data_IF_375624154807
#
_entry.id   IF_375624154807
#
_cell.length_a   1.000
_cell.length_b   1.000
_cell.length_c   1.000
_cell.angle_alpha   90.00
_cell.angle_beta   90.00
_cell.angle_gamma   90.00
#
_symmetry.space_group_name_H-M   'P 1'
#
loop_
_entity.id
_entity.type
_entity.pdbx_description
1 polymer ?
#
# COMPACT_ATOMS: atom_id res chain seq x y z
N UNK A 1 -14.35 -53.26 3.44
CA UNK A 1 -13.64 -52.33 4.10
C UNK A 1 -12.65 -51.80 3.62
N UNK A 2 -12.62 -50.19 3.25
CA UNK A 2 -11.42 -49.87 2.20
C UNK A 2 -10.92 -48.54 3.06
N UNK A 3 -9.41 -49.13 3.26
CA UNK A 3 -8.68 -48.19 4.31
C UNK A 3 -8.85 -46.80 3.68
N UNK A 4 -9.44 -45.88 4.44
CA UNK A 4 -8.86 -44.42 4.30
C UNK A 4 -7.26 -44.28 4.47
N UNK A 5 -6.50 -43.61 3.55
CA UNK A 5 -5.07 -43.53 4.01
C UNK A 5 -5.17 -41.77 4.27
N UNK A 6 -5.03 -41.72 5.39
CA UNK A 6 -4.54 -40.51 6.00
C UNK A 6 -3.52 -40.01 6.01
N UNK A 7 -3.34 -39.18 4.80
CA UNK A 7 -2.16 -38.38 4.39
C UNK A 7 -1.51 -37.51 5.64
N UNK A 8 -0.63 -38.02 6.51
CA UNK A 8 -0.17 -36.71 7.53
C UNK A 8 0.48 -35.63 6.41
N UNK A 9 -0.58 -34.66 6.56
CA UNK A 9 0.84 -32.94 6.16
C UNK A 9 2.00 -33.14 6.83
N UNK A 10 2.84 -32.88 6.13
CA UNK A 10 4.57 -32.51 6.10
C UNK A 10 4.60 -31.12 6.49
N UNK A 11 4.26 -30.58 8.00
CA UNK A 11 4.84 -29.87 8.41
C UNK A 11 5.97 -28.94 7.72
N UNK A 12 5.67 -28.52 6.27
CA UNK A 12 6.63 -27.38 5.89
C UNK A 12 6.48 -26.33 6.95
N UNK A 13 7.55 -26.27 8.33
CA UNK A 13 7.73 -24.97 8.47
C UNK A 13 8.80 -24.66 7.86
N UNK A 14 9.60 -23.64 7.58
CA UNK A 14 10.58 -22.63 7.38
C UNK A 14 10.75 -21.83 9.00
N UNK A 15 10.92 -22.57 9.64
CA UNK A 15 11.95 -21.91 10.63
C UNK A 15 13.15 -22.13 10.12
N UNK A 16 13.07 -20.87 9.66
CA UNK A 16 14.76 -20.57 9.76
C UNK A 16 15.05 -20.90 11.74
N UNK A 17 16.05 -21.62 12.01
CA UNK A 17 16.70 -21.62 12.86
C UNK A 17 18.09 -20.39 13.18
N UNK A 18 18.41 -19.98 14.01
CA UNK A 18 19.13 -19.05 14.88
C UNK A 18 20.38 -19.81 14.24
N UNK A 19 20.70 -20.62 13.63
CA UNK A 19 21.92 -21.73 13.10
C UNK A 19 21.95 -21.47 11.30
N UNK A 20 21.23 -21.17 10.72
CA UNK A 20 21.42 -21.42 9.35
C UNK A 20 22.18 -20.85 8.84
N UNK A 21 23.03 -21.51 7.68
CA UNK A 21 23.85 -20.94 6.77
C UNK A 21 22.78 -19.94 6.26
N UNK A 22 23.60 -18.91 5.90
CA UNK A 22 23.14 -17.06 5.04
C UNK A 22 22.14 -17.12 4.31
N UNK A 23 20.63 -16.98 4.13
CA UNK A 23 19.55 -16.73 3.30
C UNK A 23 19.79 -17.48 2.00
N UNK A 24 19.41 -18.86 1.90
CA UNK A 24 19.42 -19.89 0.68
C UNK A 24 18.44 -19.21 -0.14
N UNK A 25 18.86 -18.89 -1.08
CA UNK A 25 18.18 -18.46 -2.26
C UNK A 25 16.45 -18.39 -1.97
N UNK A 26 15.69 -18.35 -1.52
CA UNK A 26 13.95 -18.82 -1.84
C UNK A 26 13.71 -18.34 -3.31
N UNK A 27 12.36 -19.00 -3.94
CA UNK A 27 12.06 -19.37 -5.22
C UNK A 27 12.33 -18.39 -5.91
N UNK A 28 12.78 -18.25 -6.77
CA UNK A 28 12.94 -17.28 -8.21
C UNK A 28 11.65 -16.99 -9.03
N UNK A 29 10.63 -16.75 -8.41
CA UNK A 29 9.34 -17.11 -9.01
C UNK A 29 8.11 -16.63 -7.40
N UNK A 30 6.90 -16.24 -8.10
CA UNK A 30 6.04 -16.24 -7.27
C UNK A 30 5.34 -17.40 -6.80
N UNK A 31 4.70 -16.99 -5.10
CA UNK A 31 4.17 -18.10 -4.72
C UNK A 31 2.70 -18.12 -3.65
N UNK A 32 1.87 -19.22 -3.44
CA UNK A 32 0.25 -18.67 -3.33
C UNK A 32 1.05 -19.46 -1.32
N UNK A 33 0.26 -18.37 -0.64
CA UNK A 33 -0.11 -18.86 1.06
C UNK A 33 -1.39 -19.19 1.19
N UNK A 34 -1.56 -20.18 1.40
CA UNK A 34 -3.30 -20.80 1.34
C UNK A 34 -3.73 -22.00 2.78
N UNK A 35 -2.29 -21.42 3.78
CA UNK A 35 -2.70 -21.75 5.12
C UNK A 35 -2.87 -20.70 6.39
N UNK A 36 -3.84 -21.13 7.17
CA UNK A 36 -4.09 -20.02 7.53
C UNK A 36 -3.26 -19.75 9.00
N UNK A 37 -3.22 -18.06 8.78
CA UNK A 37 -2.01 -17.88 10.35
C UNK A 37 -0.75 -18.38 10.32
N UNK A 38 -0.18 -18.35 8.53
CA UNK A 38 1.02 -18.84 8.33
C UNK A 38 2.25 -17.51 8.85
N UNK A 39 3.35 -18.34 9.22
CA UNK A 39 3.84 -17.08 9.17
C UNK A 39 5.92 -16.88 8.36
N UNK A 40 5.09 -15.96 7.58
CA UNK A 40 6.67 -15.87 6.43
C UNK A 40 7.88 -14.83 6.66
N UNK A 41 8.78 -15.61 7.05
CA UNK A 41 9.36 -14.62 7.88
C UNK A 41 11.07 -14.86 6.81
N UNK A 42 11.90 -13.75 6.62
CA UNK A 42 13.51 -14.25 5.56
C UNK A 42 13.46 -14.20 4.52
N UNK A 43 11.99 -14.19 3.59
CA UNK A 43 12.03 -14.22 2.43
C UNK A 43 12.75 -13.54 1.29
N UNK A 44 13.04 -13.71 0.25
CA UNK A 44 13.78 -12.85 -0.63
C UNK A 44 13.27 -13.59 -1.62
N UNK A 45 12.38 -12.71 -2.49
CA UNK A 45 11.10 -13.13 -3.46
C UNK A 45 11.17 -12.09 -4.55
N UNK A 46 11.45 -12.56 -5.80
CA UNK A 46 11.47 -11.75 -6.77
C UNK A 46 10.32 -11.78 -7.62
N UNK A 47 9.36 -12.73 -7.31
CA UNK A 47 7.84 -12.71 -7.72
C UNK A 47 7.03 -12.01 -6.93
N UNK A 48 5.86 -12.84 -7.16
CA UNK A 48 5.07 -12.05 -5.62
C UNK A 48 4.27 -13.32 -5.24
N UNK A 49 3.89 -12.37 -4.01
CA UNK A 49 3.27 -13.51 -3.00
C UNK A 49 2.00 -13.22 -3.45
N UNK A 50 1.10 -14.32 -3.73
CA UNK A 50 -0.38 -14.18 -3.32
C UNK A 50 -1.27 -15.00 -2.32
N UNK A 51 -1.82 -14.31 -1.53
CA UNK A 51 -2.29 -14.57 -0.04
C UNK A 51 -3.87 -15.06 -0.12
N UNK A 52 -3.97 -16.56 -0.08
CA UNK A 52 -5.43 -16.75 0.13
C UNK A 52 -5.95 -17.20 1.33
N UNK A 53 -4.93 -17.61 2.27
CA UNK A 53 -5.42 -17.56 3.97
C UNK A 53 -5.57 -16.52 4.20
N UNK A 54 -6.17 -16.59 5.55
CA UNK A 54 -6.89 -15.37 6.75
C UNK A 54 -5.63 -15.26 7.74
N UNK A 55 -5.24 -14.37 8.04
CA UNK A 55 -4.38 -14.08 8.98
C UNK A 55 -2.80 -14.72 8.60
N UNK A 56 -2.38 -14.37 7.79
CA UNK A 56 -1.18 -14.54 6.96
C UNK A 56 -0.12 -13.37 7.80
N UNK A 57 1.20 -13.85 8.09
CA UNK A 57 1.98 -12.66 8.75
C UNK A 57 3.49 -12.68 7.77
N UNK A 58 4.01 -11.55 7.17
CA UNK A 58 4.97 -11.44 6.46
C UNK A 58 5.97 -10.80 7.20
N UNK A 59 7.17 -10.69 7.45
CA UNK A 59 8.13 -9.95 8.44
C UNK A 59 9.37 -10.19 7.85
N UNK A 60 10.00 -9.27 8.08
CA UNK A 60 11.96 -9.06 7.81
C UNK A 60 12.32 -10.34 6.53
N UNK A 61 11.24 -9.22 5.55
CA UNK A 61 11.26 -9.86 4.10
C UNK A 61 11.62 -8.85 2.99
N UNK A 62 12.13 -9.18 2.00
CA UNK A 62 12.57 -8.36 0.69
C UNK A 62 12.07 -9.15 -0.57
N UNK A 63 11.24 -7.89 -1.41
CA UNK A 63 10.37 -8.52 -2.37
C UNK A 63 11.01 -7.35 -3.61
N UNK A 64 11.70 -8.40 -4.60
CA UNK A 64 12.35 -7.27 -5.91
C UNK A 64 11.67 -7.61 -6.85
N UNK A 65 11.12 -6.82 -7.90
CA UNK A 65 10.38 -6.34 -8.64
C UNK A 65 10.84 -6.03 -10.26
N UNK A 66 10.92 -7.30 -10.74
CA UNK A 66 11.54 -7.27 -12.23
C UNK A 66 11.30 -6.44 -13.83
N UNK A 67 9.65 -6.25 -13.24
CA UNK A 67 8.58 -5.69 -14.42
C UNK A 67 7.62 -7.33 -14.85
N UNK A 68 7.76 -8.36 -14.27
CA UNK A 68 7.58 -9.72 -14.52
C UNK A 68 6.32 -9.36 -13.91
N UNK A 69 5.80 -9.50 -13.19
CA UNK A 69 4.34 -9.30 -11.74
C UNK A 69 3.85 -8.18 -11.74
N UNK A 70 2.19 -7.92 -11.27
CA UNK A 70 1.76 -7.12 -11.12
C UNK A 70 2.37 -6.68 -9.68
N UNK A 71 2.47 -7.62 -8.62
CA UNK A 71 2.61 -6.97 -7.60
C UNK A 71 3.40 -7.59 -6.84
N UNK A 72 4.31 -7.28 -5.46
CA UNK A 72 4.85 -7.90 -4.41
C UNK A 72 4.00 -8.65 -3.72
N UNK A 73 2.85 -8.05 -3.12
CA UNK A 73 1.73 -8.67 -2.00
C UNK A 73 0.31 -8.41 -2.59
N UNK A 74 -0.17 -9.34 -2.54
CA UNK A 74 -1.87 -9.31 -3.18
C UNK A 74 -2.15 -10.16 -2.09
N UNK A 75 -3.55 -9.68 -1.32
CA UNK A 75 -4.53 -10.68 -0.84
C UNK A 75 -5.34 -11.25 -2.02
N UNK A 76 -6.70 -12.32 -1.93
CA UNK A 76 -7.26 -13.06 -2.86
C UNK A 76 -8.33 -13.76 -1.98
N UNK A 77 -9.58 -13.64 -2.26
CA UNK A 77 -10.42 -14.17 -1.41
C UNK A 77 -10.86 -13.66 -0.03
N UNK A 78 -10.29 -15.36 1.02
CA UNK A 78 -10.53 -14.95 2.23
C UNK A 78 -9.07 -14.43 3.17
N UNK A 79 -7.71 -13.69 2.08
CA UNK A 79 -6.75 -13.40 2.40
C UNK A 79 -6.55 -12.56 2.96
N UNK A 80 -6.05 -12.52 4.53
CA UNK A 80 -5.24 -11.42 5.19
C UNK A 80 -3.71 -11.41 5.68
N UNK A 81 -3.46 -10.32 5.06
CA UNK A 81 -1.88 -10.21 5.70
C UNK A 81 -1.51 -8.96 6.70
N UNK A 82 -0.19 -9.56 7.20
CA UNK A 82 0.25 -8.36 8.15
C UNK A 82 1.88 -8.50 8.01
N UNK A 83 2.26 -7.14 7.40
CA UNK A 83 3.46 -7.23 6.84
C UNK A 83 4.03 -6.47 7.71
N UNK A 84 5.54 -6.33 8.13
CA UNK A 84 6.23 -5.82 9.18
C UNK A 84 7.70 -5.95 8.62
N UNK A 85 8.69 -4.63 8.76
CA UNK A 85 10.02 -4.61 8.90
C UNK A 85 10.34 -5.49 7.25
N UNK A 86 9.66 -4.91 6.03
CA UNK A 86 9.92 -5.45 4.85
C UNK A 86 10.24 -4.75 3.64
N UNK A 87 11.30 -4.85 2.97
CA UNK A 87 11.59 -4.25 1.98
C UNK A 87 10.85 -4.57 0.81
N UNK A 88 10.15 -3.82 -0.19
CA UNK A 88 9.42 -4.19 -1.60
C UNK A 88 10.01 -2.72 -2.08
N UNK A 89 10.76 -3.40 -3.56
CA UNK A 89 11.52 -2.48 -4.23
C UNK A 89 11.90 -3.32 -5.58
N UNK A 90 11.89 -2.34 -6.30
CA UNK A 90 11.59 -2.24 -8.26
C UNK A 90 10.45 -2.16 -8.99
N UNK A 91 10.06 -2.44 -10.13
CA UNK A 91 9.15 -2.83 -10.64
C UNK A 91 8.34 -4.27 -10.90
N UNK A 92 7.18 -3.90 -10.43
CA UNK A 92 5.84 -4.35 -10.69
C UNK A 92 5.20 -3.35 -11.41
N UNK A 93 4.16 -4.32 -12.05
CA UNK A 93 3.67 -3.50 -13.59
C UNK A 93 1.96 -2.65 -12.99
N UNK A 94 1.81 -2.84 -12.07
CA UNK A 94 0.41 -2.14 -11.20
C UNK A 94 0.90 -1.64 -9.38
N UNK A 95 1.36 -2.49 -8.46
CA UNK A 95 1.55 -1.87 -7.20
C UNK A 95 2.61 -2.73 -6.38
N UNK A 96 3.10 -2.17 -5.44
CA UNK A 96 4.25 -2.50 -4.34
C UNK A 96 2.91 -3.84 -3.63
N UNK A 97 1.88 -3.43 -3.09
CA UNK A 97 1.29 -3.81 -2.20
C UNK A 97 -0.12 -3.71 -2.69
N UNK A 98 -1.52 -4.76 -3.09
CA UNK A 98 -2.50 -4.65 -3.71
C UNK A 98 -3.54 -5.44 -2.72
N UNK A 99 -4.73 -4.64 -3.19
CA UNK A 99 -6.17 -4.62 -2.61
C UNK A 99 -6.07 -4.60 -1.58
N UNK A 100 -7.37 -5.33 -0.45
CA UNK A 100 -7.92 -4.91 0.89
C UNK A 100 -7.39 -6.31 1.23
N UNK A 101 -7.56 -5.87 3.26
CA UNK A 101 -7.33 -6.69 3.63
C UNK A 101 -6.16 -7.13 4.13
N UNK A 102 -5.00 -5.88 3.93
CA UNK A 102 -3.65 -6.10 4.56
C UNK A 102 -3.53 -5.08 5.60
N UNK A 103 -2.13 -5.46 6.48
CA UNK A 103 -1.67 -4.25 7.55
C UNK A 103 0.01 -3.75 7.26
N UNK A 104 0.87 -2.85 7.19
CA UNK A 104 2.03 -2.76 6.61
C UNK A 104 2.33 -2.21 8.02
N UNK A 105 3.98 -2.15 8.65
CA UNK A 105 4.04 -1.26 9.44
C UNK A 105 5.48 -1.44 9.45
N UNK A 106 6.49 -0.29 9.25
CA UNK A 106 7.91 -0.03 9.10
C UNK A 106 8.21 -1.30 7.96
N UNK A 107 7.26 -0.56 6.79
CA UNK A 107 7.68 -0.91 5.56
C UNK A 107 8.38 -0.39 4.84
N UNK A 108 9.08 -0.21 3.68
CA UNK A 108 9.61 0.39 2.48
C UNK A 108 9.10 0.03 1.11
N UNK A 109 8.93 0.83 0.58
CA UNK A 109 8.31 0.46 -0.86
C UNK A 109 9.16 2.08 -1.85
N UNK A 110 9.60 0.95 -2.52
CA UNK A 110 10.89 2.39 -3.49
C UNK A 110 11.09 1.76 -4.51
N UNK A 111 11.07 2.39 -5.39
CA UNK A 111 11.63 2.22 -7.44
C UNK A 111 10.29 2.06 -8.26
N UNK A 112 9.39 1.88 -7.32
CA UNK A 112 8.50 1.79 -8.13
C UNK A 112 7.87 2.76 -9.79
N UNK A 113 7.47 1.80 -9.97
CA UNK A 113 7.07 2.41 -12.07
C UNK A 113 5.46 2.84 -12.21
N UNK A 114 4.96 2.27 -11.06
CA UNK A 114 3.46 2.35 -11.13
C UNK A 114 3.02 2.88 -9.21
N UNK A 115 2.11 2.24 -8.62
CA UNK A 115 1.64 2.05 -7.89
C UNK A 115 2.74 2.31 -6.12
N UNK A 116 2.62 2.67 -5.22
CA UNK A 116 3.29 1.89 -4.26
C UNK A 116 2.09 0.96 -3.43
N UNK A 117 1.26 1.09 -2.57
CA UNK A 117 0.29 0.88 -2.61
C UNK A 117 -1.21 0.95 -3.09
N UNK A 118 -2.11 -0.19 -3.24
CA UNK A 118 -3.55 0.19 -3.39
C UNK A 118 -4.02 0.13 -2.11
N UNK A 119 -5.16 1.59 -1.92
CA UNK A 119 -6.13 1.18 -0.27
C UNK A 119 -7.24 0.44 -0.80
N UNK A 120 -7.16 -1.00 -1.01
CA UNK A 120 -8.58 -1.52 -0.53
C UNK A 120 -9.44 -1.46 0.87
N UNK A 121 -10.26 -2.26 1.10
CA UNK A 121 -11.18 -2.14 2.30
C UNK A 121 -10.14 -3.14 3.27
N UNK A 122 -10.24 -1.99 4.30
CA UNK A 122 -9.51 -3.06 5.83
C UNK A 122 -7.81 -2.67 5.51
N UNK A 123 -7.65 -1.75 4.78
CA UNK A 123 -5.95 -1.60 4.68
C UNK A 123 -5.46 -0.37 5.54
N UNK A 124 -3.99 -0.47 6.10
CA UNK A 124 -3.47 0.07 6.57
C UNK A 124 -1.92 0.05 6.50
N UNK A 125 -1.30 1.68 6.17
CA UNK A 125 -0.06 1.32 6.29
C UNK A 125 0.81 2.36 7.24
N UNK A 126 1.53 2.58 8.26
CA UNK A 126 1.91 2.82 9.51
C UNK A 126 3.01 2.96 9.56
N UNK A 127 3.74 4.00 10.10
CA UNK A 127 5.73 3.95 10.49
C UNK A 127 6.19 3.54 9.43
N UNK A 128 6.07 4.01 8.25
CA UNK A 128 6.69 3.44 6.85
C UNK A 128 7.18 4.51 6.26
N UNK A 129 7.71 3.69 5.06
CA UNK A 129 8.97 4.66 4.00
C UNK A 129 8.49 4.57 2.87
N UNK A 130 7.81 5.23 1.66
CA UNK A 130 7.60 5.34 0.57
C UNK A 130 8.15 6.26 -0.56
N UNK A 131 9.34 5.75 -1.23
CA UNK A 131 10.14 7.28 -1.95
C UNK A 131 10.99 6.40 -3.05
N UNK A 132 11.62 7.18 -3.80
CA UNK A 132 12.46 7.04 -5.17
C UNK A 132 11.77 6.32 -6.47
N UNK A 133 10.42 6.87 -6.70
CA UNK A 133 9.83 6.39 -7.52
C UNK A 133 10.41 6.46 -9.00
N UNK A 134 10.36 5.69 -9.93
CA UNK A 134 10.54 5.72 -11.31
C UNK A 134 10.02 5.44 -12.33
N UNK A 135 8.30 5.93 -12.26
CA UNK A 135 7.24 6.41 -12.94
C UNK A 135 7.49 6.01 -14.64
N UNK A 136 6.80 5.14 -14.79
CA UNK A 136 7.07 4.27 -16.65
C UNK A 136 6.42 5.51 -17.24
N UNK A 137 6.57 5.94 -18.80
CA UNK A 137 6.13 6.71 -19.46
C UNK A 137 4.14 6.50 -19.55
N UNK A 138 3.74 7.61 -19.24
CA UNK A 138 2.40 8.03 -19.30
C UNK A 138 1.63 7.13 -17.81
N UNK A 139 2.07 7.02 -16.91
CA UNK A 139 2.30 6.46 -15.65
C UNK A 139 1.74 7.31 -14.82
N UNK A 140 0.65 7.03 -13.80
CA UNK A 140 0.16 7.73 -12.86
C UNK A 140 0.23 7.63 -11.71
N UNK A 141 1.96 7.43 -11.53
CA UNK A 141 2.10 6.52 -10.05
C UNK A 141 1.55 7.73 -9.01
N UNK A 142 1.24 6.90 -7.51
CA UNK A 142 0.60 7.53 -6.79
C UNK A 142 1.73 6.38 -5.40
N UNK A 143 1.99 7.57 -4.62
CA UNK A 143 2.14 6.88 -2.82
C UNK A 143 1.98 5.59 -2.79
N UNK A 144 0.66 5.96 -1.89
CA UNK A 144 -0.73 5.23 -1.80
C UNK A 144 -2.23 5.87 -2.74
N UNK A 145 -2.35 4.82 -3.10
CA UNK A 145 -3.63 4.87 -4.17
C UNK A 145 -5.10 4.34 -3.55
N UNK A 146 -6.37 4.94 -3.45
CA UNK A 146 -7.42 4.68 -3.41
C UNK A 146 -8.41 4.50 -4.42
N UNK A 147 -8.72 3.47 -5.33
CA UNK A 147 -9.77 4.07 -6.43
C UNK A 147 -10.79 2.94 -6.43
N UNK A 148 -10.67 1.97 -5.84
CA UNK A 148 -11.93 0.74 -5.67
C UNK A 148 -11.93 0.07 -4.47
N UNK A 149 -13.30 -0.18 -4.22
CA UNK A 149 -14.02 -0.93 -2.72
C UNK A 149 -13.23 -0.60 -1.73
N UNK A 150 -14.04 0.28 -0.89
CA UNK A 150 -12.71 1.44 0.32
C UNK A 150 -13.35 1.76 1.37
N UNK A 151 -12.96 1.28 2.47
CA UNK A 151 -13.52 1.27 4.01
C UNK A 151 -12.34 0.67 4.79
N UNK A 152 -12.32 1.73 6.33
CA UNK A 152 -11.28 1.49 7.04
C UNK A 152 -9.76 1.47 6.32
N UNK A 153 -9.64 2.92 6.05
CA UNK A 153 -8.51 2.67 5.63
C UNK A 153 -7.86 3.56 6.45
N UNK A 154 -6.07 3.01 6.42
CA UNK A 154 -5.46 4.16 7.79
C UNK A 154 -3.92 4.25 6.91
N UNK A 155 -4.12 5.78 6.59
CA UNK A 155 -2.66 6.40 6.11
C UNK A 155 -1.68 7.09 7.22
N UNK A 156 -0.70 6.18 8.20
CA UNK A 156 -0.20 7.07 9.35
C UNK A 156 1.12 6.74 9.87
N UNK A 157 1.57 8.39 9.93
CA UNK A 157 2.97 8.58 10.32
C UNK A 157 3.61 7.81 9.45
N UNK A 158 3.43 7.74 7.84
CA UNK A 158 4.57 7.60 7.02
C UNK A 158 5.32 8.91 6.34
N UNK A 159 5.99 8.62 6.21
CA UNK A 159 7.71 9.27 5.27
C UNK A 159 6.98 8.65 4.20
N UNK A 160 6.11 9.86 2.92
CA UNK A 160 5.96 9.45 1.21
C UNK A 160 6.26 10.42 0.53
N UNK A 161 7.50 10.65 -0.52
CA UNK A 161 7.98 11.21 -1.45
C UNK A 161 8.40 10.15 -2.79
N UNK A 162 7.38 10.90 -3.44
CA UNK A 162 7.45 9.81 -5.08
C UNK A 162 8.20 10.91 -6.14
N UNK A 163 9.12 11.97 -5.63
CA UNK A 163 9.40 13.09 -6.65
C UNK A 163 8.64 13.72 -7.32
N UNK A 164 9.27 14.55 -8.32
CA UNK A 164 8.45 15.15 -9.12
C UNK A 164 8.53 15.09 -10.57
N UNK A 165 9.15 13.78 -10.91
CA UNK A 165 9.46 13.52 -12.10
C UNK A 165 8.33 13.51 -13.12
N UNK A 166 8.31 12.83 -14.18
CA UNK A 166 7.37 12.79 -15.24
C UNK A 166 6.94 11.79 -15.01
N UNK A 167 5.18 11.19 -15.26
CA UNK A 167 4.49 10.27 -14.37
C UNK A 167 4.06 10.41 -13.05
N UNK A 168 4.67 10.88 -11.93
CA UNK A 168 4.74 11.49 -10.72
C UNK A 168 3.57 12.20 -10.43
N UNK A 169 2.44 11.30 -10.06
CA UNK A 169 1.16 11.69 -9.82
C UNK A 169 0.60 12.08 -8.30
N UNK A 170 0.51 11.57 -7.34
CA UNK A 170 0.60 12.13 -5.95
C UNK A 170 1.29 10.97 -5.09
N UNK A 171 1.41 11.79 -3.60
CA UNK A 171 1.87 10.91 -2.48
C UNK A 171 0.73 10.45 -2.05
N UNK A 172 -0.84 10.89 -1.85
CA UNK A 172 -1.35 10.21 -1.84
C UNK A 172 -2.86 10.55 -2.67
N UNK A 173 -3.05 9.42 -3.31
CA UNK A 173 -4.17 9.63 -4.28
C UNK A 173 -5.69 9.20 -3.90
N UNK A 174 -6.59 9.99 -3.58
CA UNK A 174 -8.09 9.48 -3.07
C UNK A 174 -9.13 9.84 -4.20
N UNK A 175 -9.80 8.65 -5.19
CA UNK A 175 -11.11 9.03 -5.57
C UNK A 175 -11.84 7.45 -5.52
N UNK A 176 -12.70 7.31 -4.85
CA UNK A 176 -13.61 6.29 -4.88
C UNK A 176 -14.64 5.69 -6.17
N UNK A 177 -13.79 4.97 -6.71
CA UNK A 177 -14.47 4.47 -8.30
C UNK A 177 -15.23 3.09 -7.96
N UNK A 178 -15.89 3.43 -7.03
CA UNK A 178 -16.61 2.53 -5.90
C UNK A 178 -18.33 2.22 -6.29
N UNK A 179 -18.81 2.68 -7.65
CA UNK A 179 -20.04 2.60 -8.25
C UNK A 179 -21.05 3.45 -7.44
N UNK A 180 -22.23 3.55 -8.23
CA UNK A 180 -23.51 3.77 -7.49
C UNK A 180 -24.12 2.91 -6.14
N UNK A 181 -23.48 1.39 -5.97
CA UNK A 181 -24.21 0.37 -5.21
C UNK A 181 -23.47 0.53 -3.91
N UNK A 182 -22.08 1.15 -3.59
CA UNK A 182 -21.26 1.53 -2.28
C UNK A 182 -21.33 3.29 -1.69
N UNK A 183 -22.04 3.75 -1.93
CA UNK A 183 -22.60 5.04 -1.66
C UNK A 183 -21.36 5.88 -0.37
N UNK A 184 -21.30 4.94 0.55
CA UNK A 184 -20.35 5.16 1.86
C UNK A 184 -19.54 4.76 1.99
N UNK A 185 -18.03 5.12 1.01
CA UNK A 185 -16.64 4.98 0.88
C UNK A 185 -16.05 5.58 2.29
N UNK A 186 -15.74 4.49 3.44
CA UNK A 186 -15.18 5.52 4.43
C UNK A 186 -15.06 4.74 6.07
N UNK A 187 -14.10 4.56 6.90
CA UNK A 187 -13.74 5.91 6.83
C UNK A 187 -12.14 5.97 6.32
N UNK A 188 -11.63 6.99 6.11
CA UNK A 188 -10.10 7.13 5.68
C UNK A 188 -9.54 8.38 6.40
N UNK A 189 -8.78 7.96 6.91
CA UNK A 189 -7.56 8.28 7.80
C UNK A 189 -6.33 8.80 7.39
N UNK A 190 -5.77 9.72 7.12
CA UNK A 190 -4.58 10.08 6.36
C UNK A 190 -4.14 11.07 7.58
N UNK A 191 -3.12 10.90 8.68
CA UNK A 191 -2.74 11.76 9.53
C UNK A 191 -1.13 11.43 10.11
N UNK A 192 -0.35 12.69 10.50
CA UNK A 192 0.59 12.89 10.97
C UNK A 192 1.92 12.48 9.97
N UNK A 193 1.65 12.06 8.62
CA UNK A 193 2.69 11.87 7.40
C UNK A 193 3.30 12.93 6.96
N UNK A 194 4.82 12.60 6.65
CA UNK A 194 5.21 13.19 6.12
C UNK A 194 5.39 13.64 4.00
N UNK A 195 4.64 14.04 3.77
CA UNK A 195 4.28 13.90 2.18
C UNK A 195 4.92 14.85 1.32
N UNK A 196 5.45 14.69 0.22
CA UNK A 196 6.44 15.50 -0.88
C UNK A 196 5.79 14.52 -2.09
N UNK A 197 6.17 15.66 -3.38
CA UNK A 197 6.20 15.04 -4.65
C UNK A 197 4.73 15.03 -5.22
N UNK A 198 4.87 14.77 -6.38
CA UNK A 198 3.66 14.59 -7.60
C UNK A 198 3.21 16.13 -8.13
N UNK A 199 1.94 16.08 -8.96
CA UNK A 199 1.56 17.10 -9.30
C UNK A 199 1.09 17.67 -8.26
N UNK A 200 -0.01 16.99 -7.16
CA UNK A 200 -0.26 17.51 -6.19
C UNK A 200 0.17 16.78 -4.94
N UNK A 201 0.73 16.83 -4.07
CA UNK A 201 0.86 15.82 -3.48
C UNK A 201 -0.22 15.28 -2.22
N UNK A 202 -1.13 15.81 -2.21
CA UNK A 202 -2.00 15.05 -1.67
C UNK A 202 -3.94 15.18 -3.01
N UNK A 203 -3.95 13.97 -3.63
CA UNK A 203 -4.93 14.57 -4.45
C UNK A 203 -6.05 13.86 -4.22
N UNK A 204 -7.69 14.22 -4.22
CA UNK A 204 -8.53 14.04 -3.80
C UNK A 204 -9.79 14.28 -4.79
N UNK A 205 -10.29 13.59 -5.51
CA UNK A 205 -11.39 13.87 -6.35
C UNK A 205 -12.51 12.76 -6.55
N UNK A 206 -13.58 13.39 -6.59
CA UNK A 206 -14.84 12.18 -6.91
C UNK A 206 -14.39 11.03 -7.42
N UNK A 207 -15.40 9.89 -7.26
CA UNK A 207 -15.40 8.56 -7.94
C UNK A 207 -16.60 9.39 -9.38
N UNK A 208 -16.81 7.67 -10.16
CA UNK A 208 -17.62 7.30 -11.31
C UNK A 208 -18.93 7.76 -10.35
N UNK A 209 -20.10 8.05 -10.97
CA UNK A 209 -21.68 8.35 -11.13
C UNK A 209 -22.08 9.35 -9.49
N UNK A 210 -20.65 10.19 -9.37
CA UNK A 210 -21.34 11.08 -7.58
C UNK A 210 -20.78 10.16 -6.70
N UNK A 211 -19.75 9.41 -6.77
CA UNK A 211 -19.09 8.53 -5.66
C UNK A 211 -18.09 9.18 -4.86
N UNK A 212 -18.33 9.42 -3.55
CA UNK A 212 -17.67 10.38 -2.38
C UNK A 212 -17.22 9.86 -1.37
N UNK A 213 -16.01 10.08 -0.58
CA UNK A 213 -15.91 9.39 0.35
C UNK A 213 -16.14 10.44 1.55
N UNK A 214 -16.90 9.73 2.65
CA UNK A 214 -17.47 9.45 4.05
C UNK A 214 -16.61 9.64 4.92
N UNK A 215 -16.41 10.42 6.14
CA UNK A 215 -15.59 10.05 7.23
C UNK A 215 -14.10 10.70 7.26
N UNK A 216 -13.75 11.81 6.51
CA UNK A 216 -12.11 11.64 6.42
C UNK A 216 -11.58 12.66 7.28
N UNK A 217 -10.85 12.07 7.68
CA UNK A 217 -9.68 12.68 8.84
C UNK A 217 -8.53 12.76 7.49
N UNK A 218 -7.93 14.01 7.62
CA UNK A 218 -6.77 14.51 7.03
C UNK A 218 -5.97 15.47 8.06
N UNK A 219 -4.85 15.20 9.05
CA UNK A 219 -4.83 15.34 10.51
C UNK A 219 -3.07 15.69 10.16
N UNK A 220 -2.94 16.68 10.75
CA UNK A 220 -1.14 16.74 11.21
C UNK A 220 -0.11 16.51 10.33
N UNK A 221 -0.39 16.65 9.03
CA UNK A 221 0.62 16.22 8.29
C UNK A 221 1.42 17.31 7.58
N UNK A 222 2.59 17.00 7.10
CA UNK A 222 3.50 17.74 6.96
C UNK A 222 3.93 17.66 5.43
N UNK A 223 4.00 18.94 4.72
CA UNK A 223 4.26 18.82 3.51
C UNK A 223 5.33 19.52 3.10
N UNK A 224 5.91 18.87 2.15
CA UNK A 224 7.22 19.32 1.12
C UNK A 224 7.01 20.30 0.40
N UNK A 225 7.55 21.65 0.05
CA UNK A 225 7.22 22.59 -0.96
C UNK A 225 7.96 22.33 -2.05
N UNK A 226 7.57 21.19 -2.69
CA UNK A 226 7.86 20.47 -4.34
C UNK A 226 6.98 20.26 -4.75
N UNK A 227 5.51 20.02 -4.91
CA UNK A 227 4.62 19.37 -6.00
C UNK A 227 4.78 20.76 -6.96
N UNK A 228 4.48 20.46 -7.93
CA UNK A 228 4.67 20.63 -9.42
C UNK A 228 3.19 21.85 -9.38
N UNK A 229 1.98 21.96 -8.61
CA UNK A 229 0.90 22.59 -8.77
C UNK A 229 0.57 23.04 -7.70
N UNK A 230 0.54 22.24 -6.61
CA UNK A 230 0.25 22.60 -5.29
C UNK A 230 0.01 21.54 -4.08
N UNK A 231 -0.16 20.96 -2.91
CA UNK A 231 0.33 20.81 -1.48
C UNK A 231 -1.17 20.09 -1.68
N UNK A 232 -2.72 20.25 -1.91
CA UNK A 232 -3.26 20.13 -1.82
C UNK A 232 -4.55 20.36 -3.29
N UNK A 233 -4.90 19.22 -4.20
CA UNK A 233 -6.26 19.37 -4.50
C UNK A 233 -7.49 18.54 -4.49
N UNK A 234 -8.41 19.02 -3.73
CA UNK A 234 -9.36 17.97 -3.32
C UNK A 234 -10.33 18.36 -3.96
N UNK A 235 -11.33 17.57 -4.61
CA UNK A 235 -12.66 18.28 -5.05
C UNK A 235 -14.14 17.72 -4.79
N UNK A 236 -13.86 16.72 -4.07
CA UNK A 236 -15.15 15.71 -3.49
C UNK A 236 -15.37 14.44 -2.41
N UNK A 237 -15.13 15.30 -1.07
CA UNK A 237 -15.20 14.54 -0.21
C UNK A 237 -15.72 15.01 1.08
N UNK A 238 -16.82 14.35 1.42
CA UNK A 238 -17.42 14.64 2.99
C UNK A 238 -16.26 14.50 3.97
N UNK A 239 -15.23 15.99 4.42
CA UNK A 239 -14.67 15.86 5.41
C UNK A 239 -15.48 15.84 6.54
N UNK A 240 -15.00 15.12 7.57
CA UNK A 240 -15.42 14.84 8.96
C UNK A 240 -14.25 15.90 9.45
N UNK A 241 -13.19 15.76 9.59
CA UNK A 241 -12.11 16.58 9.98
C UNK A 241 -10.65 17.59 9.13
N UNK A 242 -10.44 18.02 9.23
CA UNK A 242 -9.21 18.97 8.08
C UNK A 242 -8.36 19.70 9.20
N UNK A 243 -7.51 19.57 9.41
CA UNK A 243 -6.64 20.60 10.42
C UNK A 243 -5.17 20.15 10.77
N UNK A 244 -4.39 21.35 11.31
CA UNK A 244 -3.32 21.00 11.64
C UNK A 244 -2.13 20.33 10.65
N UNK A 245 -2.67 20.38 9.51
CA UNK A 245 -1.54 20.41 8.50
C UNK A 245 -0.65 21.34 8.01
N UNK A 246 0.52 21.52 7.96
CA UNK A 246 1.37 22.39 7.49
C UNK A 246 2.99 22.12 6.42
N UNK A 247 3.45 23.00 6.18
CA UNK A 247 4.60 23.00 5.05
C UNK A 247 5.70 22.57 5.92
N UNK A 248 6.90 21.81 5.04
CA UNK A 248 7.96 21.79 6.41
C UNK A 248 8.74 22.56 7.27
N UNK A 249 8.05 23.78 6.63
CA UNK A 249 8.57 25.68 7.40
C UNK A 249 7.34 25.48 8.08
N UNK A 250 6.63 25.03 8.44
CA UNK A 250 5.49 24.91 10.11
C UNK A 250 3.95 26.40 9.46
N UNK A 251 4.49 27.11 8.28
CA UNK A 251 3.20 27.70 7.68
C UNK A 251 2.14 26.69 7.41
N UNK A 252 1.14 27.18 7.71
CA UNK A 252 -0.38 26.35 7.31
C UNK A 252 -0.77 26.09 6.30
N UNK A 253 -0.79 24.72 5.68
CA UNK A 253 -1.15 24.73 4.48
C UNK A 253 -3.06 25.11 3.76
N UNK A 254 -3.30 25.86 3.23
CA UNK A 254 -4.39 26.49 2.88
C UNK A 254 -5.31 25.30 2.67
N UNK A 255 -5.98 24.73 2.66
CA UNK A 255 -7.02 24.00 1.98
C UNK A 255 -7.84 24.93 1.02
N UNK A 256 -8.16 24.25 -0.12
CA UNK A 256 -8.83 25.17 -1.19
C UNK A 256 -10.49 25.46 -0.76
N UNK A 257 -10.99 26.48 -0.81
CA UNK A 257 -12.20 27.35 -0.66
C UNK A 257 -13.11 26.48 -1.39
#
# INVERSE_FOLDING_TARGET
MTAAVVAVAAVVVVVVREDDPPAAEQPAGSMTEDRPGAVLSGLNLRGMLTVTAPGVVVRNSRFTGDGSTPWAIRTNGAGSVRIEDTVITGDYTDAGISYGNWSAVRVEISGMTNDGAKLGPRTSITDSWIHDFKPSQGAHSDGVQLTEDVGDVVVKNNRIDIGTGEGANSAVFLSPDIGGENPNAGPVVVTGNTLGGGGYTFYSVGGNEGARLQDVTFTGNTFRQDARYGAIYPTDFDVRTVSGNVYEGGAPVPLPG
#
